data_IF_776825832806
#
_entry.id   IF_776825832806
#
_cell.length_a   1.000
_cell.length_b   1.000
_cell.length_c   1.000
_cell.angle_alpha   90.00
_cell.angle_beta   90.00
_cell.angle_gamma   90.00
#
_symmetry.space_group_name_H-M   'P 1'
#
loop_
_entity.id
_entity.type
_entity.pdbx_description
1 polymer ?
#
# COMPACT_ATOMS: atom_id res chain seq x y z
N UNK A 1 54.90 23.34 -54.94
CA UNK A 1 53.24 23.64 -55.97
C UNK A 1 52.48 23.72 -54.71
N UNK A 2 51.73 24.36 -54.71
CA UNK A 2 50.05 23.85 -53.81
C UNK A 2 50.07 22.76 -52.82
N UNK A 3 49.76 23.79 -51.53
CA UNK A 3 48.74 22.59 -50.53
C UNK A 3 47.60 22.31 -51.04
N UNK A 4 47.72 20.73 -50.06
CA UNK A 4 46.24 20.88 -49.49
C UNK A 4 46.70 19.67 -47.98
N UNK A 5 46.08 20.33 -47.05
CA UNK A 5 46.41 19.41 -45.89
C UNK A 5 45.13 18.52 -45.48
N UNK A 6 45.88 17.62 -44.81
CA UNK A 6 45.39 16.24 -44.75
C UNK A 6 44.12 16.15 -43.84
N UNK A 7 42.95 15.90 -43.94
CA UNK A 7 42.27 14.43 -42.96
C UNK A 7 42.39 14.87 -41.59
N UNK A 8 41.88 15.60 -40.44
CA UNK A 8 41.77 15.77 -39.49
C UNK A 8 40.75 14.57 -38.81
N UNK A 9 40.97 14.27 -37.63
CA UNK A 9 40.69 12.80 -37.16
C UNK A 9 39.50 13.71 -36.27
N UNK A 10 37.91 12.74 -37.00
CA UNK A 10 37.01 13.34 -36.22
C UNK A 10 36.56 13.11 -34.75
N UNK A 11 37.21 13.84 -34.03
CA UNK A 11 36.69 14.01 -32.19
C UNK A 11 35.44 14.36 -32.11
N UNK A 12 34.65 13.02 -31.82
CA UNK A 12 32.97 12.53 -31.48
C UNK A 12 33.37 13.60 -30.22
N UNK A 13 32.64 14.66 -30.03
CA UNK A 13 32.21 15.41 -28.91
C UNK A 13 31.22 14.57 -28.21
N UNK A 14 30.93 13.34 -27.35
CA UNK A 14 30.23 13.02 -26.66
C UNK A 14 29.99 13.46 -25.91
N UNK A 15 28.55 14.61 -25.91
CA UNK A 15 28.29 15.69 -24.73
C UNK A 15 27.38 14.83 -23.67
N UNK A 16 28.90 15.12 -22.51
CA UNK A 16 28.29 14.47 -21.46
C UNK A 16 27.13 15.73 -20.20
N UNK A 17 25.88 15.74 -20.76
CA UNK A 17 25.11 16.31 -19.59
C UNK A 17 25.60 15.79 -18.11
N UNK A 18 25.93 16.90 -17.63
CA UNK A 18 26.30 16.55 -16.26
C UNK A 18 25.00 16.04 -15.11
N UNK A 19 25.10 14.79 -15.22
CA UNK A 19 23.74 14.49 -13.95
C UNK A 19 23.98 14.76 -12.77
N UNK A 20 23.23 15.98 -12.54
CA UNK A 20 23.11 16.99 -11.12
C UNK A 20 23.70 16.07 -9.83
N UNK A 21 24.66 16.30 -9.59
CA UNK A 21 25.40 16.45 -8.46
C UNK A 21 24.80 16.87 -6.89
N UNK A 22 24.59 15.72 -6.58
CA UNK A 22 23.89 15.53 -4.85
C UNK A 22 23.38 16.62 -4.28
N UNK A 23 22.19 16.28 -3.92
CA UNK A 23 21.91 17.32 -3.16
C UNK A 23 22.23 16.85 -1.69
N UNK A 24 22.83 17.66 -0.87
CA UNK A 24 23.53 17.60 0.26
C UNK A 24 22.57 17.15 1.13
N UNK A 25 21.18 17.33 1.37
CA UNK A 25 20.33 16.85 2.47
C UNK A 25 20.21 15.58 2.80
N UNK A 26 19.86 14.26 1.11
CA UNK A 26 20.16 13.01 1.03
C UNK A 26 21.56 12.46 1.47
N UNK A 27 22.50 13.04 1.64
CA UNK A 27 23.46 12.38 1.39
C UNK A 27 23.55 12.51 3.27
N UNK A 28 23.61 14.22 4.12
CA UNK A 28 23.60 14.15 5.93
C UNK A 28 22.04 13.23 5.81
N UNK A 29 21.04 12.92 5.65
CA UNK A 29 19.73 12.02 6.37
C UNK A 29 21.08 10.29 6.10
N UNK A 30 21.82 10.24 5.14
CA UNK A 30 22.32 8.99 5.03
C UNK A 30 23.89 8.53 4.76
N UNK A 31 24.56 9.64 6.11
CA UNK A 31 25.43 10.16 6.78
C UNK A 31 25.61 8.86 7.56
N UNK A 32 26.56 7.48 7.56
CA UNK A 32 26.90 7.06 9.01
C UNK A 32 28.01 7.64 9.76
N UNK A 33 27.06 8.35 11.18
CA UNK A 33 27.83 8.55 12.13
C UNK A 33 27.65 7.07 13.18
N UNK A 34 28.65 6.55 13.34
CA UNK A 34 28.64 5.13 14.25
C UNK A 34 28.46 5.74 15.83
N UNK A 35 27.35 5.70 15.83
CA UNK A 35 26.69 5.85 17.95
C UNK A 35 28.33 4.42 17.77
N UNK A 36 29.31 5.11 18.57
CA UNK A 36 30.15 4.30 19.45
C UNK A 36 28.69 3.55 20.31
N UNK A 37 28.29 2.86 20.24
CA UNK A 37 27.76 2.26 21.14
C UNK A 37 29.07 0.95 22.17
N UNK A 38 29.19 1.42 23.17
CA UNK A 38 29.66 1.15 24.49
C UNK A 38 28.55 0.27 25.00
N UNK A 39 29.07 -1.18 24.27
CA UNK A 39 28.37 -2.51 24.30
C UNK A 39 28.79 -3.10 25.94
N UNK A 40 29.55 -2.24 26.81
CA UNK A 40 30.16 -2.70 28.20
C UNK A 40 29.16 -2.53 29.37
N UNK A 41 28.06 -1.84 29.10
CA UNK A 41 27.25 -1.87 30.72
C UNK A 41 26.10 -2.80 30.95
N UNK A 42 26.47 -4.15 30.39
CA UNK A 42 25.52 -5.13 30.34
C UNK A 42 26.45 -6.55 30.74
N UNK A 43 27.44 -6.09 31.36
CA UNK A 43 27.71 -7.45 32.50
C UNK A 43 27.66 -7.02 33.44
N UNK A 44 26.39 -8.13 33.84
CA UNK A 44 26.00 -8.49 35.13
C UNK A 44 26.09 -8.09 36.31
N UNK A 45 25.00 -7.84 36.89
CA UNK A 45 24.69 -6.91 38.05
C UNK A 45 24.57 -7.97 39.32
N UNK A 46 25.11 -7.70 40.43
CA UNK A 46 25.10 -8.80 41.11
C UNK A 46 23.84 -9.45 41.97
N UNK A 47 23.31 -10.97 41.77
CA UNK A 47 22.47 -11.45 42.83
C UNK A 47 22.17 -11.22 44.08
N UNK A 48 21.80 -9.79 44.47
CA UNK A 48 21.54 -9.76 45.88
C UNK A 48 20.56 -10.85 46.38
N UNK A 49 20.89 -11.99 47.11
CA UNK A 49 19.91 -12.80 47.68
C UNK A 49 18.85 -12.19 48.26
N UNK A 50 17.60 -12.66 48.65
CA UNK A 50 16.49 -12.48 49.18
C UNK A 50 15.47 -13.66 49.42
N UNK A 51 15.98 -13.74 50.67
CA UNK A 51 14.90 -15.56 50.78
C UNK A 51 13.88 -15.62 50.59
N UNK A 52 12.81 -16.58 50.26
CA UNK A 52 11.59 -16.42 50.37
C UNK A 52 11.14 -16.68 51.27
N UNK A 53 10.08 -15.62 52.31
CA UNK A 53 8.64 -16.20 52.74
C UNK A 53 7.65 -16.76 52.07
N UNK A 54 7.83 -18.26 52.12
CA UNK A 54 6.06 -18.75 51.56
C UNK A 54 5.75 -19.36 53.12
N UNK A 55 4.43 -18.13 53.68
CA UNK A 55 3.46 -18.29 54.85
C UNK A 55 2.45 -17.45 55.04
N UNK A 56 1.60 -17.41 54.79
CA UNK A 56 0.51 -16.64 55.98
C UNK A 56 0.28 -15.30 55.42
N UNK A 57 -0.62 -15.40 53.79
CA UNK A 57 -1.87 -15.08 53.62
C UNK A 57 -3.42 -15.48 53.03
N UNK A 58 -4.02 -16.64 53.12
CA UNK A 58 -5.06 -16.80 52.50
C UNK A 58 -6.25 -15.24 53.18
N UNK A 59 -6.11 -14.87 51.84
CA UNK A 59 -7.05 -13.62 51.73
C UNK A 59 -7.65 -13.21 50.35
N UNK A 60 -8.72 -14.03 50.10
CA UNK A 60 -9.54 -13.17 48.50
C UNK A 60 -8.09 -12.96 47.45
N UNK A 61 -7.47 -13.67 47.13
CA UNK A 61 -7.09 -13.59 45.27
C UNK A 61 -7.87 -13.32 44.57
N UNK A 62 -8.01 -12.21 44.22
CA UNK A 62 -8.84 -11.98 42.76
C UNK A 62 -8.15 -12.94 41.76
N UNK A 63 -8.50 -13.84 41.23
CA UNK A 63 -8.10 -14.23 39.90
C UNK A 63 -7.17 -12.80 38.67
N UNK A 64 -6.46 -13.26 39.49
CA UNK A 64 -5.41 -11.83 38.20
C UNK A 64 -4.48 -13.00 37.89
N UNK A 65 -5.33 -13.44 36.10
CA UNK A 65 -4.67 -14.16 35.61
C UNK A 65 -3.51 -13.08 34.87
N UNK A 66 -2.04 -13.63 34.70
CA UNK A 66 -0.92 -12.84 34.36
C UNK A 66 -1.21 -12.59 32.95
N UNK A 67 -1.07 -11.63 32.22
CA UNK A 67 -1.78 -11.79 30.61
C UNK A 67 -0.26 -12.59 30.20
N UNK A 68 -0.59 -13.88 29.36
CA UNK A 68 0.78 -14.31 28.81
C UNK A 68 1.51 -14.02 28.01
N UNK A 69 1.18 -13.08 26.90
CA UNK A 69 1.65 -12.23 25.91
C UNK A 69 1.20 -10.16 25.84
N UNK A 70 2.06 -9.99 26.88
CA UNK A 70 2.34 -8.43 27.10
C UNK A 70 1.94 -7.83 25.30
N UNK A 71 3.48 -8.42 24.45
CA UNK A 71 3.20 -7.43 23.37
C UNK A 71 2.01 -7.42 22.56
N UNK A 72 1.27 -8.85 22.55
CA UNK A 72 -0.18 -8.70 21.81
C UNK A 72 -1.23 -7.81 22.18
N UNK A 73 -1.13 -7.93 23.56
CA UNK A 73 -1.90 -7.34 24.18
C UNK A 73 -1.85 -6.05 23.80
N UNK A 74 -1.25 -5.51 23.67
CA UNK A 74 -0.29 -3.99 23.95
C UNK A 74 -1.14 -3.63 22.00
N UNK A 75 -0.39 -4.56 21.47
CA UNK A 75 -0.78 -4.09 19.47
C UNK A 75 -2.22 -4.51 19.72
N UNK A 76 -3.07 -5.16 20.35
CA UNK A 76 -4.50 -5.39 20.31
C UNK A 76 -5.09 -4.28 20.80
N UNK A 77 -4.88 -3.43 21.83
CA UNK A 77 -4.95 -2.56 22.81
C UNK A 77 -5.50 -1.21 21.99
N UNK A 78 -3.59 -1.10 21.12
CA UNK A 78 -3.90 0.21 19.81
C UNK A 78 -4.55 -0.55 18.42
N UNK A 79 -4.63 -1.49 18.36
CA UNK A 79 -5.84 -1.51 17.37
C UNK A 79 -6.99 -1.20 17.67
N UNK A 80 -7.60 -1.64 18.83
CA UNK A 80 -9.05 -1.65 18.84
C UNK A 80 -9.06 0.20 18.94
N UNK A 81 -8.19 0.86 19.51
CA UNK A 81 -8.39 2.50 19.89
C UNK A 81 -8.24 3.21 18.30
N UNK A 82 -7.23 2.48 17.49
CA UNK A 82 -7.04 3.00 16.11
C UNK A 82 -8.07 2.87 15.36
N UNK A 83 -8.88 1.43 15.47
CA UNK A 83 -9.98 1.34 14.45
C UNK A 83 -11.72 2.14 15.48
N UNK A 84 -11.44 3.23 16.66
CA UNK A 84 -12.43 3.33 17.09
C UNK A 84 -14.00 2.51 17.80
N UNK A 85 -13.47 1.53 17.82
CA UNK A 85 -14.32 0.74 19.18
C UNK A 85 -15.13 -0.31 18.19
N UNK A 86 -15.92 -1.03 18.52
CA UNK A 86 -16.02 -2.71 18.25
C UNK A 86 -16.96 -2.76 17.08
N UNK A 87 -18.03 -1.79 17.02
CA UNK A 87 -19.26 -1.40 15.61
C UNK A 87 -18.17 -0.87 14.58
N UNK A 88 -17.26 -0.28 14.42
CA UNK A 88 -16.12 -0.02 13.48
C UNK A 88 -15.70 -0.97 13.02
N UNK A 89 -14.80 -1.63 13.55
CA UNK A 89 -14.36 -3.30 13.54
C UNK A 89 -14.86 -4.17 12.55
N UNK A 90 -16.14 -4.30 13.51
CA UNK A 90 -17.20 -4.72 13.47
C UNK A 90 -17.75 -4.57 11.45
N UNK A 91 -17.90 -3.52 11.13
CA UNK A 91 -18.48 -3.16 10.03
C UNK A 91 -16.73 -3.18 8.88
N UNK A 92 -16.08 -2.63 9.17
CA UNK A 92 -14.95 -2.78 8.45
C UNK A 92 -14.91 -3.92 7.76
N UNK A 93 -14.70 -4.88 8.57
CA UNK A 93 -14.70 -6.33 8.46
C UNK A 93 -15.80 -7.12 7.35
N UNK A 94 -16.93 -6.71 7.87
CA UNK A 94 -18.09 -7.02 7.15
C UNK A 94 -17.69 -6.19 5.63
N UNK A 95 -17.74 -5.08 5.32
CA UNK A 95 -17.78 -4.33 3.98
C UNK A 95 -16.16 -5.30 3.33
N UNK A 96 -15.08 -5.63 3.91
CA UNK A 96 -14.02 -6.40 3.62
C UNK A 96 -14.58 -7.26 2.50
N UNK A 97 -15.63 -8.07 3.58
CA UNK A 97 -15.62 -9.39 2.88
C UNK A 97 -16.52 -9.41 1.54
N UNK A 98 -17.56 -8.22 1.84
CA UNK A 98 -18.47 -8.31 0.84
C UNK A 98 -17.87 -7.35 -0.50
N UNK A 99 -16.67 -6.77 -0.22
CA UNK A 99 -15.83 -6.25 -1.73
C UNK A 99 -15.13 -7.52 -2.30
N UNK A 100 -14.74 -8.52 -1.62
CA UNK A 100 -14.11 -9.78 -1.91
C UNK A 100 -14.90 -10.45 -2.80
N UNK A 101 -16.40 -10.41 -2.04
CA UNK A 101 -17.58 -11.46 -2.81
C UNK A 101 -17.83 -10.96 -4.09
N UNK A 102 -18.43 -9.34 -3.85
CA UNK A 102 -18.62 -8.60 -4.85
C UNK A 102 -17.13 -8.48 -6.27
N UNK A 103 -15.89 -8.75 -5.92
CA UNK A 103 -15.16 -8.83 -7.34
C UNK A 103 -14.85 -10.02 -8.05
N UNK A 104 -15.28 -10.78 -6.96
CA UNK A 104 -15.39 -12.23 -7.07
C UNK A 104 -16.43 -13.05 -8.57
N UNK A 105 -17.82 -11.85 -8.27
CA UNK A 105 -19.06 -11.86 -8.78
C UNK A 105 -18.54 -11.20 -10.27
N UNK A 106 -18.18 -10.07 -10.29
CA UNK A 106 -17.51 -9.24 -11.19
C UNK A 106 -16.95 -9.48 -12.27
N UNK A 107 -15.78 -10.52 -11.66
CA UNK A 107 -14.93 -11.03 -12.61
C UNK A 107 -15.50 -12.16 -13.21
N UNK A 108 -16.34 -13.54 -12.35
CA UNK A 108 -16.88 -14.08 -12.83
C UNK A 108 -17.60 -14.14 -14.35
N UNK A 109 -18.57 -12.59 -13.81
CA UNK A 109 -19.53 -11.88 -14.87
C UNK A 109 -18.58 -11.35 -16.16
N UNK A 110 -17.88 -10.36 -15.99
CA UNK A 110 -17.22 -10.02 -17.37
C UNK A 110 -15.99 -11.13 -18.06
N UNK A 111 -15.62 -12.08 -17.19
CA UNK A 111 -14.78 -12.79 -18.22
C UNK A 111 -15.54 -14.29 -18.43
N UNK A 112 -16.61 -14.49 -17.39
CA UNK A 112 -16.95 -15.96 -18.14
C UNK A 112 -18.30 -15.47 -18.96
N UNK A 113 -18.98 -14.65 -18.56
CA UNK A 113 -20.28 -14.92 -18.90
C UNK A 113 -20.40 -13.74 -20.10
N UNK A 114 -20.21 -12.59 -20.51
CA UNK A 114 -19.88 -12.00 -21.36
C UNK A 114 -19.49 -12.11 -22.54
N UNK A 115 -20.31 -11.76 -23.82
CA UNK A 115 -19.43 -12.32 -25.03
C UNK A 115 -18.70 -10.63 -25.36
N UNK A 116 -17.50 -10.72 -25.12
CA UNK A 116 -17.07 -9.44 -25.95
C UNK A 116 -16.93 -9.69 -27.38
N UNK A 117 -17.33 -11.15 -27.61
CA UNK A 117 -17.26 -10.55 -29.72
C UNK A 117 -18.60 -10.28 -30.26
N UNK A 118 -19.66 -11.24 -29.22
CA UNK A 118 -21.05 -10.66 -29.61
C UNK A 118 -21.20 -8.95 -29.67
N UNK A 119 -20.76 -8.22 -28.44
CA UNK A 119 -20.88 -7.13 -28.40
C UNK A 119 -19.89 -6.44 -29.51
N UNK A 120 -18.92 -6.85 -29.80
CA UNK A 120 -18.18 -5.81 -30.68
C UNK A 120 -18.79 -5.86 -31.78
N UNK A 121 -19.25 -7.35 -32.73
CA UNK A 121 -20.29 -7.12 -33.39
C UNK A 121 -21.34 -6.85 -33.45
N UNK A 122 -22.37 -6.63 -32.30
CA UNK A 122 -23.80 -6.42 -32.33
C UNK A 122 -23.58 -4.65 -33.02
N UNK A 123 -24.21 -4.64 -34.11
CA UNK A 123 -24.46 -3.20 -34.29
C UNK A 123 -25.80 -2.27 -33.48
N UNK A 124 -25.60 -1.43 -33.31
CA UNK A 124 -27.19 -1.04 -31.94
C UNK A 124 -27.16 0.02 -32.35
N UNK A 125 -28.59 0.96 -32.48
CA UNK A 125 -29.12 2.18 -33.53
C UNK A 125 -29.45 1.90 -34.76
N UNK A 126 -29.45 2.90 -35.44
CA UNK A 126 -30.09 3.85 -36.84
C UNK A 126 -29.28 2.27 -37.76
N UNK A 127 -28.00 1.59 -37.52
CA UNK A 127 -27.86 0.70 -38.56
C UNK A 127 -28.51 -0.94 -38.47
N UNK A 128 -29.02 -0.98 -37.43
CA UNK A 128 -30.20 -1.98 -36.97
C UNK A 128 -31.93 -1.85 -37.97
N UNK A 129 -31.69 -0.40 -37.99
CA UNK A 129 -33.12 0.44 -38.25
C UNK A 129 -33.02 -0.69 -39.33
N UNK A 130 -31.95 -0.21 -40.59
CA UNK A 130 -32.14 -0.22 -42.39
C UNK A 130 -32.02 -1.74 -42.10
N UNK A 131 -30.79 -2.71 -41.41
CA UNK A 131 -31.02 -3.85 -41.64
C UNK A 131 -32.41 -4.60 -41.20
N UNK A 132 -33.44 -4.41 -40.91
CA UNK A 132 -34.97 -4.94 -40.20
C UNK A 132 -34.62 -5.50 -39.49
N UNK A 133 -33.74 -5.66 -38.08
CA UNK A 133 -33.46 -6.56 -36.97
C UNK A 133 -33.65 -6.10 -36.16
N UNK A 134 -34.09 -6.53 -35.05
CA UNK A 134 -34.52 -6.25 -34.09
C UNK A 134 -33.51 -5.54 -32.87
N UNK A 135 -34.56 -4.18 -32.22
CA UNK A 135 -33.98 -3.34 -31.29
C UNK A 135 -32.89 -4.32 -30.21
N UNK A 136 -31.71 -4.11 -30.01
CA UNK A 136 -30.10 -4.40 -29.65
C UNK A 136 -30.95 -5.58 -28.52
N UNK A 137 -30.91 -6.71 -28.45
CA UNK A 137 -30.97 -7.10 -27.72
C UNK A 137 -29.60 -7.82 -26.79
N UNK A 138 -29.18 -6.88 -25.88
CA UNK A 138 -28.20 -7.08 -25.11
C UNK A 138 -27.95 -8.46 -24.26
N UNK A 139 -29.62 -9.10 -24.11
CA UNK A 139 -29.33 -10.56 -23.13
C UNK A 139 -28.84 -11.53 -24.24
N UNK A 140 -28.71 -11.08 -25.18
CA UNK A 140 -27.99 -12.28 -26.22
C UNK A 140 -26.39 -12.34 -26.29
N UNK A 141 -26.04 -11.90 -25.71
CA UNK A 141 -24.71 -11.14 -25.51
C UNK A 141 -24.54 -12.12 -24.04
N UNK A 142 -25.12 -12.53 -23.44
CA UNK A 142 -24.70 -13.43 -22.14
C UNK A 142 -24.44 -14.70 -22.50
N UNK A 143 -23.31 -15.70 -22.40
CA UNK A 143 -23.71 -17.25 -22.75
C UNK A 143 -24.39 -18.23 -21.75
N UNK A 144 -25.35 -18.15 -22.17
CA UNK A 144 -25.71 -19.79 -21.59
C UNK A 144 -24.49 -20.74 -20.86
N UNK A 145 -23.92 -21.01 -21.95
CA UNK A 145 -22.68 -22.27 -21.34
C UNK A 145 -21.63 -21.27 -21.11
N UNK A 146 -21.15 -20.67 -20.04
CA UNK A 146 -19.85 -19.92 -19.74
C UNK A 146 -18.86 -20.71 -20.11
N UNK A 147 -18.35 -21.95 -19.97
CA UNK A 147 -17.25 -22.96 -20.06
C UNK A 147 -17.05 -23.12 -20.71
N UNK A 148 -17.77 -23.82 -22.06
CA UNK A 148 -17.67 -24.27 -22.84
C UNK A 148 -17.70 -23.61 -24.31
N UNK A 149 -16.54 -23.38 -25.13
CA UNK A 149 -14.99 -24.67 -25.23
C UNK A 149 -14.01 -23.78 -23.90
N UNK A 150 -13.52 -24.78 -23.40
CA UNK A 150 -12.27 -24.40 -22.56
C UNK A 150 -11.28 -23.87 -22.96
N UNK A 151 -11.61 -22.53 -23.06
CA UNK A 151 -10.14 -21.84 -23.17
C UNK A 151 -8.92 -21.86 -22.04
N UNK A 152 -7.73 -21.45 -22.34
CA UNK A 152 -6.76 -21.26 -21.54
C UNK A 152 -7.00 -19.68 -20.76
N UNK A 153 -7.23 -18.30 -21.11
CA UNK A 153 -8.10 -17.57 -20.52
C UNK A 153 -9.02 -18.26 -19.40
N UNK A 154 -10.44 -18.84 -19.90
CA UNK A 154 -11.12 -19.30 -18.93
C UNK A 154 -10.61 -20.26 -17.97
N UNK A 155 -9.81 -20.77 -18.34
CA UNK A 155 -8.47 -21.24 -17.05
C UNK A 155 -8.41 -20.36 -15.80
N UNK A 156 -7.28 -19.37 -16.70
CA UNK A 156 -6.95 -18.74 -15.21
C UNK A 156 -7.76 -18.06 -14.93
N UNK A 157 -9.26 -17.22 -15.47
CA UNK A 157 -10.43 -16.51 -14.97
C UNK A 157 -10.95 -17.21 -13.80
N UNK A 158 -11.06 -19.30 -14.11
CA UNK A 158 -11.35 -19.94 -13.42
C UNK A 158 -10.71 -19.84 -12.01
N UNK A 159 -9.31 -20.40 -12.19
CA UNK A 159 -7.82 -20.57 -10.95
C UNK A 159 -8.42 -18.98 -10.67
N UNK A 160 -8.50 -18.00 -10.84
CA UNK A 160 -7.76 -16.98 -9.95
C UNK A 160 -9.42 -16.52 -9.01
N UNK A 161 -10.17 -17.46 -9.52
CA UNK A 161 -12.30 -16.82 -8.69
C UNK A 161 -11.46 -18.45 -7.48
N UNK A 162 -11.00 -19.38 -7.87
CA UNK A 162 -11.12 -20.10 -6.78
C UNK A 162 -10.30 -19.69 -5.59
N UNK A 163 -8.76 -19.11 -6.18
CA UNK A 163 -7.98 -18.27 -5.05
C UNK A 163 -8.75 -17.56 -3.74
N UNK A 164 -8.89 -16.50 -5.19
CA UNK A 164 -10.11 -15.82 -4.87
C UNK A 164 -11.74 -16.04 -3.49
N UNK A 165 -12.23 -17.02 -4.15
CA UNK A 165 -12.88 -17.45 -2.95
C UNK A 165 -12.17 -18.44 -1.44
N UNK A 166 -11.27 -18.87 -1.62
CA UNK A 166 -10.47 -19.74 -1.10
C UNK A 166 -10.08 -18.15 -0.12
N UNK A 167 -9.30 -17.60 -0.87
CA UNK A 167 -8.57 -16.51 0.23
C UNK A 167 -10.15 -15.60 1.10
N UNK A 168 -11.23 -15.29 0.47
CA UNK A 168 -12.28 -14.98 0.97
C UNK A 168 -12.60 -15.71 2.43
N UNK A 169 -12.59 -17.27 1.91
CA UNK A 169 -13.15 -18.45 3.40
C UNK A 169 -11.88 -18.24 4.20
N UNK A 170 -10.63 -18.21 4.37
CA UNK A 170 -9.56 -17.68 5.17
C UNK A 170 -9.91 -16.37 5.90
N UNK A 171 -10.53 -15.92 5.53
CA UNK A 171 -10.91 -14.09 6.08
C UNK A 171 -11.69 -14.36 6.88
N UNK A 172 -12.70 -14.80 6.43
CA UNK A 172 -14.43 -14.84 7.07
C UNK A 172 -13.96 -16.28 8.12
N UNK A 173 -13.09 -17.12 8.42
CA UNK A 173 -12.62 -17.93 9.24
C UNK A 173 -11.67 -16.61 10.37
N UNK A 174 -10.83 -16.44 9.85
CA UNK A 174 -9.79 -15.22 10.53
C UNK A 174 -10.91 -14.21 11.43
N UNK A 175 -11.90 -13.89 10.87
CA UNK A 175 -13.01 -12.50 11.35
C UNK A 175 -12.82 -13.18 12.53
N UNK A 176 -13.54 -14.91 13.02
CA UNK A 176 -14.61 -15.24 13.76
C UNK A 176 -12.91 -15.29 15.00
N UNK A 177 -11.97 -15.85 14.36
CA UNK A 177 -10.70 -16.35 15.64
C UNK A 177 -10.10 -14.75 16.11
N UNK A 178 -10.56 -13.60 15.46
CA UNK A 178 -10.21 -11.72 14.84
C UNK A 178 -10.97 -11.40 16.47
N UNK A 179 -12.47 -11.51 16.24
CA UNK A 179 -13.77 -11.49 16.83
C UNK A 179 -13.29 -11.65 18.19
N UNK A 180 -13.29 -12.88 18.70
CA UNK A 180 -12.97 -13.23 20.43
C UNK A 180 -11.93 -12.25 21.07
N UNK A 181 -10.72 -11.79 20.24
CA UNK A 181 -9.38 -10.99 20.90
C UNK A 181 -10.14 -9.64 20.84
N UNK A 182 -10.74 -9.55 20.01
CA UNK A 182 -11.39 -7.94 19.89
C UNK A 182 -12.47 -7.61 20.95
N UNK A 183 -13.02 -8.50 21.48
CA UNK A 183 -14.32 -8.42 22.30
C UNK A 183 -13.40 -8.70 23.85
N UNK A 184 -12.49 -9.89 24.09
CA UNK A 184 -11.75 -9.40 25.50
C UNK A 184 -10.79 -8.16 25.46
N UNK A 185 -10.76 -7.20 24.43
CA UNK A 185 -10.06 -6.29 24.00
C UNK A 185 -11.25 -5.06 24.62
N UNK A 186 -12.04 -5.00 24.15
CA UNK A 186 -13.42 -4.42 25.01
C UNK A 186 -13.91 -4.10 26.24
N UNK A 187 -13.55 -5.76 26.58
CA UNK A 187 -14.06 -6.06 28.04
C UNK A 187 -12.98 -5.31 28.73
N UNK A 188 -11.58 -5.43 28.12
CA UNK A 188 -10.57 -4.95 29.08
C UNK A 188 -10.84 -3.16 28.99
N UNK A 189 -11.26 -2.43 27.83
CA UNK A 189 -11.68 -0.97 27.69
C UNK A 189 -12.57 -0.73 28.98
N UNK A 190 -13.35 -1.76 28.60
CA UNK A 190 -14.88 -1.79 29.55
C UNK A 190 -14.72 -1.77 31.12
N UNK A 191 -13.89 -2.17 31.67
CA UNK A 191 -14.56 -3.42 32.67
C UNK A 191 -12.64 -2.65 33.57
N UNK A 192 -12.05 -2.50 32.79
CA UNK A 192 -10.70 -2.18 33.72
C UNK A 192 -10.74 -0.74 33.64
N UNK A 193 -10.27 -0.55 32.26
CA UNK A 193 -10.26 1.26 32.09
C UNK A 193 -11.21 2.25 32.11
N UNK A 194 -12.59 1.46 32.34
CA UNK A 194 -13.73 2.17 32.48
C UNK A 194 -13.98 3.27 31.51
N UNK A 195 -13.83 3.03 30.07
CA UNK A 195 -14.00 3.52 29.02
C UNK A 195 -14.76 3.14 27.44
N UNK A 196 -16.30 3.61 27.89
CA UNK A 196 -16.88 3.27 27.12
C UNK A 196 -16.78 3.49 25.38
N UNK A 197 -17.24 2.75 24.37
CA UNK A 197 -16.69 2.23 22.95
C UNK A 197 -17.64 4.10 22.25
N UNK A 198 -18.06 5.00 22.73
CA UNK A 198 -18.65 6.22 22.56
C UNK A 198 -17.49 7.18 22.86
N UNK A 199 -16.76 7.24 24.18
CA UNK A 199 -15.33 7.95 24.71
C UNK A 199 -14.08 7.39 23.78
N UNK A 200 -13.98 6.45 23.48
CA UNK A 200 -12.93 5.76 22.59
C UNK A 200 -12.67 6.77 21.28
N UNK A 201 -14.01 6.76 20.63
CA UNK A 201 -14.02 7.90 19.62
C UNK A 201 -13.41 9.29 19.59
N UNK A 202 -13.26 10.30 20.54
CA UNK A 202 -12.91 11.44 21.32
C UNK A 202 -11.61 11.58 22.36
N UNK A 203 -11.58 10.36 23.05
CA UNK A 203 -10.47 10.44 23.91
C UNK A 203 -9.00 10.54 23.47
N UNK A 204 -7.61 11.28 23.35
CA UNK A 204 -6.66 11.08 22.96
C UNK A 204 -5.51 9.86 23.47
N UNK A 205 -4.66 9.23 22.70
CA UNK A 205 -4.10 7.71 22.67
C UNK A 205 -3.14 8.03 24.14
N UNK A 206 -2.60 9.35 24.62
CA UNK A 206 -1.40 9.15 25.80
C UNK A 206 -2.79 9.23 26.76
N UNK A 207 -3.85 9.57 27.17
CA UNK A 207 -4.66 9.68 28.37
C UNK A 207 -4.97 8.15 28.32
N UNK A 208 -5.47 7.14 27.23
CA UNK A 208 -5.53 5.74 27.42
C UNK A 208 -4.57 4.93 27.77
N UNK A 209 -2.88 5.62 27.94
CA UNK A 209 -1.61 5.32 27.84
C UNK A 209 -1.58 5.39 29.84
N UNK A 210 -1.45 6.37 30.05
CA UNK A 210 -2.06 6.67 31.44
C UNK A 210 -2.83 6.24 32.20
N UNK A 211 -4.10 6.27 32.02
CA UNK A 211 -4.58 5.36 32.58
C UNK A 211 -4.43 3.59 32.59
N UNK A 212 -3.85 3.19 31.88
CA UNK A 212 -3.24 1.59 31.81
C UNK A 212 -1.90 2.06 32.62
N UNK A 213 -1.30 2.79 32.76
CA UNK A 213 0.39 2.78 33.40
C UNK A 213 -0.27 3.19 34.48
N UNK A 214 -1.48 3.82 35.37
CA UNK A 214 -2.12 3.62 36.31
C UNK A 214 -3.09 2.92 37.13
N UNK A 215 -3.82 2.14 36.14
CA UNK A 215 -4.34 0.28 36.64
C UNK A 215 -3.14 -0.70 36.87
N UNK A 216 -1.67 -0.48 35.80
CA UNK A 216 -0.77 -1.53 36.28
C UNK A 216 -0.41 -1.07 37.78
N UNK A 217 -0.59 0.07 38.67
CA UNK A 217 0.03 0.02 39.73
C UNK A 217 -1.01 -0.42 40.83
N UNK A 218 -2.58 -0.68 40.17
CA UNK A 218 -3.47 -0.96 40.92
C UNK A 218 -3.81 -3.13 40.90
N UNK A 219 -3.79 -3.45 39.64
CA UNK A 219 -4.16 -4.52 39.42
C UNK A 219 -2.72 -5.52 38.66
N UNK A 220 -1.16 -4.93 38.98
CA UNK A 220 -0.43 -5.63 38.58
C UNK A 220 -0.20 -6.74 37.25
N UNK A 221 -0.90 -5.98 36.27
CA UNK A 221 -0.71 -6.72 34.26
C UNK A 221 0.50 -6.73 34.58
N UNK A 222 1.69 -6.53 34.70
CA UNK A 222 2.72 -7.04 34.52
C UNK A 222 3.45 -7.21 35.71
N UNK A 223 3.86 -8.48 36.40
CA UNK A 223 3.96 -8.62 37.55
C UNK A 223 5.66 -8.83 37.72
N UNK A 224 6.54 -8.98 36.68
CA UNK A 224 7.83 -8.43 36.67
C UNK A 224 8.64 -6.92 37.03
N UNK A 225 7.82 -6.34 36.03
CA UNK A 225 8.67 -4.81 36.20
C UNK A 225 6.96 -3.39 36.69
N UNK A 226 7.75 -2.72 36.19
CA UNK A 226 6.27 -1.35 36.65
C UNK A 226 6.58 -0.76 34.66
N UNK A 227 5.19 -1.09 35.09
CA UNK A 227 5.42 -0.29 33.05
C UNK A 227 5.34 1.31 33.11
N UNK A 228 6.42 1.17 32.43
CA UNK A 228 5.83 3.16 31.73
C UNK A 228 5.56 3.26 30.25
N UNK A 229 5.07 4.63 30.10
CA UNK A 229 4.60 4.88 28.88
C UNK A 229 5.39 4.48 27.82
N UNK A 230 6.58 4.58 28.31
CA UNK A 230 7.86 4.46 27.14
C UNK A 230 8.34 3.18 26.44
N UNK A 231 8.03 1.71 27.63
CA UNK A 231 7.76 1.12 27.59
C UNK A 231 6.53 0.21 26.31
N UNK A 232 5.11 0.35 26.55
CA UNK A 232 4.42 0.37 25.76
C UNK A 232 4.47 0.75 24.52
N UNK A 233 4.98 1.71 24.76
CA UNK A 233 5.02 2.07 23.02
C UNK A 233 6.31 1.58 22.34
N UNK A 234 7.09 1.12 23.07
CA UNK A 234 8.65 0.55 22.44
C UNK A 234 8.19 -1.14 22.19
N UNK A 235 6.77 -1.64 22.60
CA UNK A 235 6.23 -3.32 22.73
C UNK A 235 5.45 -3.14 21.67
N UNK A 236 4.79 -2.10 21.40
CA UNK A 236 3.73 -1.43 20.44
C UNK A 236 4.64 -1.44 19.19
N UNK A 237 5.72 -0.73 18.92
CA UNK A 237 6.53 -0.34 17.85
C UNK A 237 7.56 -1.28 17.68
N UNK A 238 7.92 -2.28 18.22
CA UNK A 238 9.29 -3.02 18.14
C UNK A 238 9.14 -3.69 16.73
N UNK A 239 8.39 -4.37 16.05
CA UNK A 239 8.43 -5.08 14.08
C UNK A 239 9.15 -3.44 13.71
N UNK A 240 8.09 -2.36 13.98
CA UNK A 240 8.47 -1.08 12.65
C UNK A 240 9.59 -0.91 13.32
N UNK A 241 10.15 -0.35 14.62
CA UNK A 241 11.56 0.14 14.92
C UNK A 241 12.60 -0.90 13.95
N UNK A 242 12.24 -1.96 13.54
CA UNK A 242 13.38 -2.67 13.18
C UNK A 242 13.05 -2.41 11.39
N UNK A 243 11.97 -2.24 10.93
CA UNK A 243 12.04 -1.77 9.41
C UNK A 243 12.47 -0.56 9.29
N UNK A 244 12.35 0.44 10.50
CA UNK A 244 12.68 1.97 10.26
C UNK A 244 14.34 1.84 9.95
N UNK A 245 14.99 1.35 10.85
CA UNK A 245 16.46 0.78 10.90
C UNK A 245 16.47 0.52 9.87
N UNK A 246 16.28 -0.82 9.50
CA UNK A 246 16.48 -1.54 8.32
C UNK A 246 16.13 -0.42 6.78
N UNK A 247 15.35 0.22 6.69
CA UNK A 247 15.81 1.22 5.59
C UNK A 247 16.37 2.18 5.95
N UNK A 248 16.91 3.00 6.63
CA UNK A 248 17.38 4.16 7.27
C UNK A 248 19.55 3.81 6.76
N UNK A 249 19.28 2.31 7.36
CA UNK A 249 20.78 1.72 6.71
C UNK A 249 20.67 1.17 5.09
N UNK A 250 19.74 1.54 4.72
CA UNK A 250 19.67 1.12 3.01
C UNK A 250 19.95 -0.48 3.08
N UNK A 251 19.85 -1.22 3.72
CA UNK A 251 19.32 -3.17 4.13
C UNK A 251 18.77 -3.31 2.72
N UNK A 252 17.27 -3.10 2.49
CA UNK A 252 16.54 -2.95 1.38
C UNK A 252 17.12 -2.51 0.13
N UNK A 253 18.49 -2.58 -0.41
CA UNK A 253 18.84 -1.98 -1.31
C UNK A 253 18.83 -2.97 -2.83
N UNK A 254 18.36 -2.27 -3.93
CA UNK A 254 18.29 -3.41 -4.81
C UNK A 254 19.22 -2.58 -6.22
N UNK A 255 19.42 -3.50 -7.32
CA UNK A 255 20.56 -3.00 -8.34
C UNK A 255 19.28 -2.37 -9.13
N UNK A 256 19.05 -1.67 -9.28
CA UNK A 256 17.74 -1.46 -10.15
C UNK A 256 18.11 -0.01 -11.16
N UNK A 257 17.72 -0.10 -12.29
CA UNK A 257 17.86 1.07 -12.78
C UNK A 257 17.43 2.65 -12.60
N UNK A 258 17.61 3.77 -12.86
CA UNK A 258 17.23 5.02 -12.36
C UNK A 258 15.75 4.87 -12.72
N UNK A 259 15.41 4.59 -14.33
CA UNK A 259 14.02 5.23 -14.55
C UNK A 259 13.09 4.08 -14.75
N UNK A 260 13.21 3.11 -13.60
CA UNK A 260 12.27 2.17 -13.02
C UNK A 260 11.50 3.14 -12.59
N UNK A 261 9.82 3.04 -12.90
CA UNK A 261 9.25 3.01 -11.82
C UNK A 261 8.77 3.54 -10.70
N UNK A 262 9.07 3.96 -9.55
CA UNK A 262 8.92 3.39 -7.98
C UNK A 262 10.29 3.39 -7.51
N UNK A 263 11.86 3.74 -8.79
CA UNK A 263 13.18 3.53 -7.66
C UNK A 263 12.69 4.56 -6.96
N UNK A 264 13.35 4.31 -5.49
CA UNK A 264 13.32 5.07 -4.65
C UNK A 264 14.87 5.78 -4.39
N UNK A 265 15.33 7.20 -3.71
CA UNK A 265 16.83 7.60 -3.67
C UNK A 265 17.93 6.33 -3.95
N UNK A 266 19.11 6.92 -4.04
CA UNK A 266 20.33 6.27 -4.50
C UNK A 266 20.83 5.65 -3.06
N UNK A 267 21.07 4.58 -2.67
CA UNK A 267 22.43 4.46 -1.36
C UNK A 267 23.45 3.95 -1.89
N UNK A 268 24.62 4.16 -1.18
CA UNK A 268 26.02 3.80 -1.72
C UNK A 268 25.91 2.62 -0.83
N UNK A 269 26.36 1.51 -1.86
CA UNK A 269 26.74 -0.06 -1.76
C UNK A 269 28.00 0.10 -1.55
N UNK A 270 28.14 -0.07 0.04
CA UNK A 270 29.63 -0.51 0.63
C UNK A 270 30.62 -1.61 0.00
N UNK A 271 30.05 -2.54 -0.56
CA UNK A 271 30.32 -3.63 -1.03
C UNK A 271 30.64 -3.69 -2.59
N UNK A 272 29.99 -3.17 -3.31
CA UNK A 272 30.38 -2.83 -4.65
C UNK A 272 30.06 -1.39 -5.52
N UNK A 273 30.75 -0.43 -6.14
CA UNK A 273 29.79 0.83 -6.88
C UNK A 273 28.80 0.94 -7.59
N UNK A 274 28.38 0.67 -7.61
CA UNK A 274 26.92 0.19 -7.76
C UNK A 274 25.56 0.51 -7.09
N UNK A 275 25.35 1.84 -7.53
CA UNK A 275 24.33 2.60 -7.52
C UNK A 275 22.82 1.68 -6.91
N UNK A 276 22.35 1.55 -5.98
CA UNK A 276 21.61 0.76 -5.41
C UNK A 276 20.22 1.46 -4.79
N UNK A 277 19.30 1.29 -5.75
CA UNK A 277 18.02 2.10 -5.12
C UNK A 277 16.87 1.42 -3.78
N UNK A 278 16.40 2.35 -2.93
CA UNK A 278 15.65 1.42 -1.93
C UNK A 278 14.11 1.42 -2.97
N UNK A 279 13.48 0.42 -2.89
CA UNK A 279 12.16 0.56 -3.10
C UNK A 279 11.71 -0.68 -2.01
N UNK A 280 10.11 -0.44 -1.41
CA UNK A 280 9.29 -1.15 -0.79
C UNK A 280 8.06 -0.84 -1.31
N UNK A 281 7.27 -1.40 -2.47
CA UNK A 281 6.28 -1.90 -2.37
C UNK A 281 4.88 -2.95 -1.13
N UNK A 282 3.75 -2.52 -1.29
CA UNK A 282 3.09 -3.39 -0.08
C UNK A 282 3.24 -4.63 -0.09
N UNK A 283 3.58 -5.31 -0.77
CA UNK A 283 3.76 -6.65 -1.06
C UNK A 283 5.11 -7.25 -0.32
N UNK A 284 6.14 -6.31 -0.65
CA UNK A 284 7.57 -6.20 -0.09
C UNK A 284 7.30 -6.53 1.43
N UNK A 285 6.96 -5.27 1.56
CA UNK A 285 6.60 -5.12 3.09
C UNK A 285 5.94 -6.25 3.75
N UNK A 286 4.74 -7.06 3.50
CA UNK A 286 4.31 -7.92 4.06
C UNK A 286 4.98 -9.45 3.60
N UNK A 287 6.01 -9.21 2.41
CA UNK A 287 6.85 -10.44 2.41
C UNK A 287 8.22 -10.42 3.84
N UNK A 288 8.53 -8.90 3.77
CA UNK A 288 9.50 -9.06 4.77
C UNK A 288 9.11 -9.20 6.63
N UNK A 289 8.15 -8.95 6.90
CA UNK A 289 7.36 -9.04 7.57
C UNK A 289 6.69 -10.84 8.20
N UNK A 290 6.74 -11.33 7.12
CA UNK A 290 6.22 -12.97 7.11
C UNK A 290 7.68 -13.84 7.14
N UNK A 291 8.72 -13.26 6.61
CA UNK A 291 9.94 -13.94 6.20
C UNK A 291 10.73 -13.46 7.24
N UNK A 292 10.93 -11.98 8.14
CA UNK A 292 11.96 -11.88 8.99
C UNK A 292 11.41 -11.48 10.44
N UNK A 293 9.98 -10.70 10.47
CA UNK A 293 9.72 -10.64 11.56
C UNK A 293 8.68 -11.29 12.48
N UNK A 294 8.41 -12.01 12.00
CA UNK A 294 7.48 -13.16 12.16
C UNK A 294 8.40 -14.66 12.91
N UNK A 295 9.59 -14.75 11.79
CA UNK A 295 10.66 -15.12 12.53
C UNK A 295 11.66 -14.93 13.49
N UNK A 296 12.36 -14.01 13.43
CA UNK A 296 12.79 -12.97 14.51
C UNK A 296 12.52 -13.37 15.87
N UNK A 297 11.41 -13.20 15.91
CA UNK A 297 10.57 -12.87 17.42
C UNK A 297 10.34 -14.40 17.65
N UNK A 298 10.37 -14.80 19.25
CA UNK A 298 10.19 -16.04 19.86
C UNK A 298 8.44 -15.72 20.60
N UNK A 299 7.96 -16.82 20.79
CA UNK A 299 6.09 -16.13 21.85
C UNK A 299 6.29 -15.16 23.11
N UNK A 300 8.03 -15.06 23.42
CA UNK A 300 7.78 -14.13 24.55
C UNK A 300 8.77 -12.93 24.43
N UNK A 301 8.67 -12.63 22.81
CA UNK A 301 9.24 -11.40 22.11
C UNK A 301 10.77 -11.56 22.17
N UNK A 302 11.54 -12.20 22.65
CA UNK A 302 13.14 -12.37 22.36
C UNK A 302 13.46 -12.43 21.02
N UNK A 303 14.27 -11.70 20.49
CA UNK A 303 15.17 -12.65 19.39
C UNK A 303 15.53 -14.25 19.61
N UNK A 304 15.38 -15.46 18.59
CA UNK A 304 15.48 -16.18 18.31
C UNK A 304 17.01 -16.60 18.26
N UNK A 305 17.77 -17.10 18.94
CA UNK A 305 19.18 -17.69 19.24
C UNK A 305 19.44 -18.17 17.47
N UNK A 306 18.42 -19.18 17.35
CA UNK A 306 18.62 -20.04 15.89
C UNK A 306 18.49 -19.12 14.56
N UNK A 307 18.02 -17.91 14.88
CA UNK A 307 17.81 -16.66 13.58
C UNK A 307 19.13 -16.15 13.61
N UNK A 308 19.50 -15.74 14.32
CA UNK A 308 21.16 -15.40 15.03
C UNK A 308 22.15 -16.32 13.59
N UNK A 309 21.80 -17.31 14.07
CA UNK A 309 23.14 -18.23 13.38
C UNK A 309 23.12 -19.22 12.45
N UNK A 310 21.67 -18.77 11.62
CA UNK A 310 21.59 -19.17 10.23
C UNK A 310 20.94 -18.54 9.12
N UNK A 311 21.79 -17.84 8.31
CA UNK A 311 21.62 -17.23 7.22
C UNK A 311 21.29 -18.22 6.27
N UNK A 312 21.34 -19.19 6.34
CA UNK A 312 20.84 -20.12 5.00
C UNK A 312 19.85 -20.35 5.10
N UNK A 313 19.04 -20.54 6.47
CA UNK A 313 17.42 -20.86 6.35
C UNK A 313 16.55 -19.19 6.34
N UNK A 314 17.02 -18.36 6.33
CA UNK A 314 16.96 -17.09 5.97
C UNK A 314 16.67 -16.50 4.08
N UNK A 315 18.09 -17.28 3.68
CA UNK A 315 17.99 -17.36 2.23
C UNK A 315 16.80 -18.52 1.88
N UNK A 316 16.62 -19.65 2.54
CA UNK A 316 15.58 -20.68 2.06
C UNK A 316 14.23 -20.27 1.84
N UNK A 317 13.61 -19.44 2.93
CA UNK A 317 12.53 -18.84 3.32
C UNK A 317 11.79 -17.88 1.87
N UNK A 318 12.90 -17.12 1.90
CA UNK A 318 12.91 -15.87 0.92
C UNK A 318 12.82 -16.38 -0.19
N UNK A 319 13.53 -17.30 -0.83
CA UNK A 319 13.28 -18.14 -2.28
C UNK A 319 11.65 -18.80 -2.43
N UNK A 320 11.84 -19.36 -0.62
CA UNK A 320 10.06 -20.12 -1.16
C UNK A 320 9.14 -19.29 -1.24
N UNK A 321 8.90 -17.98 -0.62
CA UNK A 321 7.92 -17.10 -0.79
C UNK A 321 7.72 -16.23 -1.80
N UNK A 322 9.67 -16.05 -2.30
CA UNK A 322 9.86 -15.63 -3.86
C UNK A 322 8.95 -16.62 -5.01
N UNK A 323 9.28 -17.96 -4.97
CA UNK A 323 8.36 -18.68 -5.96
C UNK A 323 6.94 -18.67 -5.38
N UNK A 324 6.74 -18.65 -4.54
CA UNK A 324 4.85 -18.94 -4.42
C UNK A 324 4.29 -17.39 -4.74
N UNK A 325 4.93 -16.28 -4.68
CA UNK A 325 4.63 -14.87 -5.68
C UNK A 325 4.59 -15.30 -6.63
N UNK A 326 5.58 -15.63 -7.31
CA UNK A 326 5.79 -15.78 -8.78
C UNK A 326 4.81 -16.54 -9.46
N UNK A 327 4.30 -17.65 -8.70
CA UNK A 327 3.04 -18.54 -9.17
C UNK A 327 1.66 -17.64 -8.97
N UNK A 328 1.94 -16.70 -8.33
CA UNK A 328 0.60 -16.49 -7.79
C UNK A 328 -0.01 -14.87 -8.23
N UNK A 329 1.52 -14.74 -9.00
CA UNK A 329 1.67 -13.03 -9.65
C UNK A 329 0.52 -12.60 -10.55
N UNK A 330 0.21 -13.83 -11.50
CA UNK A 330 -1.01 -13.30 -12.30
C UNK A 330 -2.47 -12.83 -12.13
N UNK A 331 -2.56 -14.11 -10.50
CA UNK A 331 -4.17 -13.88 -9.85
C UNK A 331 -3.76 -12.38 -9.02
N UNK A 332 -2.73 -12.26 -7.89
CA UNK A 332 -2.16 -10.78 -7.41
C UNK A 332 -1.86 -9.78 -8.02
N UNK A 333 -2.25 -9.34 -9.93
CA UNK A 333 -2.33 -8.46 -10.06
C UNK A 333 -3.49 -8.26 -10.80
N UNK A 334 -4.23 -9.11 -11.49
CA UNK A 334 -5.32 -8.82 -12.05
C UNK A 334 -6.64 -8.67 -10.92
N UNK A 335 -6.37 -9.15 -9.53
CA UNK A 335 -7.62 -8.49 -8.48
C UNK A 335 -7.16 -6.80 -8.47
N UNK A 336 -6.04 -6.55 -7.52
CA UNK A 336 -5.64 -5.25 -7.53
C UNK A 336 -6.22 -4.10 -8.83
N UNK A 337 -6.14 -4.61 -9.88
CA UNK A 337 -5.66 -4.03 -11.11
C UNK A 337 -7.52 -3.88 -11.30
N UNK A 338 -8.66 -4.75 -11.61
CA UNK A 338 -9.80 -4.85 -11.60
C UNK A 338 -10.07 -3.55 -10.09
N UNK A 339 -10.15 -4.41 -9.38
CA UNK A 339 -10.42 -3.29 -7.48
C UNK A 339 -10.03 -1.71 -8.03
N UNK A 340 -9.16 -1.82 -8.23
CA UNK A 340 -8.32 0.06 -8.57
C UNK A 340 -9.50 0.51 -10.13
N UNK A 341 -9.42 -0.30 -10.69
CA UNK A 341 -10.60 0.49 -12.19
C UNK A 341 -12.09 0.69 -11.30
N UNK A 342 -12.64 -0.59 -10.72
CA UNK A 342 -13.75 0.07 -10.21
C UNK A 342 -13.89 0.60 -9.03
N UNK A 343 -12.82 1.12 -7.86
CA UNK A 343 -13.12 1.83 -7.09
C UNK A 343 -12.97 3.41 -7.44
N UNK A 344 -11.80 3.55 -8.73
CA UNK A 344 -11.83 4.80 -9.08
C UNK A 344 -11.85 5.20 -10.51
N UNK A 345 -13.08 4.16 -10.76
CA UNK A 345 -14.09 5.01 -12.34
C UNK A 345 -14.67 5.96 -12.27
N UNK A 346 -15.53 5.97 -11.36
CA UNK A 346 -16.29 7.31 -11.25
C UNK A 346 -15.07 8.80 -11.15
N UNK A 347 -14.16 8.31 -10.17
CA UNK A 347 -13.51 9.49 -9.81
C UNK A 347 -12.20 10.01 -11.14
N UNK A 348 -11.71 8.65 -11.95
CA UNK A 348 -11.22 9.04 -13.22
C UNK A 348 -12.40 9.74 -14.37
N UNK A 349 -13.68 9.26 -14.08
CA UNK A 349 -14.56 10.06 -15.40
C UNK A 349 -14.82 11.36 -15.11
N UNK A 350 -14.70 11.76 -13.92
CA UNK A 350 -15.80 12.82 -13.14
C UNK A 350 -14.61 14.28 -12.56
N UNK A 351 -13.03 13.10 -12.28
CA UNK A 351 -11.96 14.57 -12.14
C UNK A 351 -10.89 13.79 -12.49
N UNK A 352 -10.30 14.13 -14.21
CA UNK A 352 -8.96 13.23 -14.26
C UNK A 352 -7.63 13.79 -13.59
N UNK A 353 -7.59 15.28 -13.23
CA UNK A 353 -6.93 15.72 -12.40
C UNK A 353 -6.45 14.94 -10.83
N UNK A 354 -7.45 14.34 -10.22
CA UNK A 354 -7.65 13.63 -9.11
C UNK A 354 -6.37 12.17 -9.72
N UNK A 355 -6.57 11.41 -10.70
CA UNK A 355 -5.68 10.70 -11.13
C UNK A 355 -3.70 10.90 -11.36
N UNK A 356 -3.46 12.15 -11.20
CA UNK A 356 -2.47 13.31 -11.26
C UNK A 356 -2.00 13.38 -9.76
N UNK A 357 -3.02 13.03 -8.60
CA UNK A 357 -2.51 13.80 -7.53
C UNK A 357 -1.20 12.89 -6.52
N UNK A 358 -0.25 13.69 -6.40
CA UNK A 358 0.59 13.17 -5.72
C UNK A 358 0.42 12.84 -4.31
N UNK A 359 0.84 11.88 -4.07
CA UNK A 359 0.91 11.03 -2.59
C UNK A 359 2.08 11.10 -2.20
N UNK A 360 2.34 10.30 -0.66
CA UNK A 360 3.04 9.90 -0.08
C UNK A 360 3.52 8.70 -0.70
N UNK A 361 4.55 8.20 -0.60
CA UNK A 361 4.84 6.84 -1.72
C UNK A 361 4.87 6.20 0.10
N UNK A 362 5.02 4.51 0.06
CA UNK A 362 5.25 3.50 1.17
C UNK A 362 6.45 3.94 1.42
N UNK A 363 7.84 3.82 0.50
CA UNK A 363 8.93 3.78 1.40
C UNK A 363 9.32 5.51 1.63
N UNK A 364 8.94 6.36 1.26
CA UNK A 364 8.73 7.71 2.29
C UNK A 364 8.35 7.85 3.65
N UNK A 365 6.44 6.77 3.83
CA UNK A 365 6.55 6.99 5.10
C UNK A 365 6.98 6.21 6.19
N UNK A 366 8.21 4.97 5.38
CA UNK A 366 9.18 4.47 6.25
C UNK A 366 10.16 5.52 6.81
N UNK A 367 10.92 5.96 5.48
CA UNK A 367 12.09 7.16 5.75
C UNK A 367 11.86 8.72 6.57
N UNK A 368 10.51 9.04 6.77
CA UNK A 368 10.30 10.21 7.21
C UNK A 368 9.69 9.77 9.05
N UNK A 369 9.19 8.25 8.90
CA UNK A 369 8.65 8.17 10.47
C UNK A 369 9.81 7.87 11.26
N UNK A 370 9.33 8.57 12.69
CA UNK A 370 10.37 8.57 13.94
C UNK A 370 10.12 6.79 14.62
N UNK A 371 11.45 6.89 15.29
CA UNK A 371 11.59 5.83 16.43
C UNK A 371 10.85 5.94 17.37
N UNK A 372 9.59 4.84 17.59
CA UNK A 372 8.89 5.00 18.71
C UNK A 372 7.56 5.64 18.02
N UNK A 373 7.21 6.44 16.88
CA UNK A 373 6.59 7.02 16.48
C UNK A 373 5.07 6.15 16.36
N UNK A 374 4.27 6.12 16.92
CA UNK A 374 2.94 5.20 16.58
C UNK A 374 2.25 5.76 15.38
N UNK A 375 1.32 4.87 14.51
CA UNK A 375 1.31 5.03 12.96
C UNK A 375 -0.03 6.21 13.18
N UNK A 376 -0.99 6.85 13.83
CA UNK A 376 -1.80 7.46 14.13
C UNK A 376 -1.15 8.86 13.80
N UNK A 377 -0.59 9.47 15.14
CA UNK A 377 0.32 10.23 15.12
C UNK A 377 1.09 10.69 13.28
N UNK A 378 2.18 9.58 13.49
CA UNK A 378 3.00 9.50 11.67
C UNK A 378 1.53 10.20 10.64
N UNK A 379 0.12 9.37 10.54
CA UNK A 379 -0.41 9.61 9.92
C UNK A 379 -0.78 10.92 9.56
N UNK A 380 -1.26 11.74 10.84
CA UNK A 380 -1.64 13.10 11.39
C UNK A 380 -0.66 14.07 10.92
N UNK A 381 0.97 14.20 11.59
CA UNK A 381 1.84 14.73 10.83
C UNK A 381 2.14 14.81 9.37
N UNK A 382 1.95 13.67 8.95
CA UNK A 382 1.96 13.15 7.46
C UNK A 382 0.90 14.13 6.53
N UNK A 383 -0.20 13.75 7.10
CA UNK A 383 -1.33 14.35 6.25
C UNK A 383 -1.56 16.22 6.03
N UNK A 384 -0.80 16.74 7.38
CA UNK A 384 -0.61 18.15 7.60
C UNK A 384 0.33 18.40 6.46
N UNK A 385 1.62 17.89 6.35
CA UNK A 385 2.25 18.36 5.57
C UNK A 385 1.87 18.44 3.94
N UNK A 386 0.81 17.36 4.08
CA UNK A 386 0.29 17.08 2.28
C UNK A 386 0.38 18.26 1.24
N UNK A 387 -0.77 19.07 1.86
CA UNK A 387 -0.66 20.37 1.56
C UNK A 387 0.42 20.97 0.86
N UNK A 388 0.89 21.74 1.83
CA UNK A 388 2.40 21.94 1.77
C UNK A 388 3.72 21.80 0.90
N UNK A 389 3.46 20.42 0.91
CA UNK A 389 4.22 19.61 -0.03
C UNK A 389 4.10 19.93 -1.42
N UNK A 390 2.82 19.56 -2.00
CA UNK A 390 1.89 19.94 -3.14
C UNK A 390 2.28 21.16 -3.77
N UNK A 391 2.17 22.37 -2.65
CA UNK A 391 2.25 23.40 -3.40
C UNK A 391 3.77 23.75 -3.36
N UNK A 392 4.86 23.52 -2.47
CA UNK A 392 6.04 23.32 -2.72
C UNK A 392 6.09 22.73 -4.80
N UNK A 393 5.93 21.46 -4.59
CA UNK A 393 6.15 20.94 -5.91
C UNK A 393 5.65 22.09 -7.52
N UNK A 394 4.38 22.57 -7.00
CA UNK A 394 3.55 23.50 -7.92
C UNK A 394 4.61 24.56 -8.66
N UNK A 395 5.69 24.64 -7.89
CA UNK A 395 6.16 25.89 -8.03
C UNK A 395 7.49 25.64 -8.81
N UNK A 396 7.79 23.79 -9.29
CA UNK A 396 8.81 23.52 -10.33
C UNK A 396 8.29 23.16 -11.51
N UNK A 397 6.97 23.63 -12.24
CA UNK A 397 6.42 23.29 -13.58
C UNK A 397 8.21 22.90 -14.83
N UNK A 398 7.79 21.65 -15.20
CA UNK A 398 9.10 21.28 -16.22
C UNK A 398 8.57 22.12 -17.84
N UNK A 399 8.90 23.01 -18.10
CA UNK A 399 8.18 23.92 -19.20
C UNK A 399 8.22 23.17 -20.62
N UNK A 400 9.04 22.05 -20.64
CA UNK A 400 8.95 21.16 -21.48
C UNK A 400 7.80 20.28 -22.03
N UNK A 401 7.26 19.80 -20.63
CA UNK A 401 5.87 18.63 -20.68
C UNK A 401 4.49 20.09 -20.88
N UNK A 402 4.72 21.42 -20.80
CA UNK A 402 3.84 21.91 -20.66
C UNK A 402 3.63 22.92 -22.11
N UNK A 403 5.59 22.72 -22.99
CA UNK A 403 4.96 23.21 -24.33
C UNK A 403 4.07 21.53 -24.96
N UNK A 404 4.84 20.49 -24.62
CA UNK A 404 3.53 19.29 -25.47
C UNK A 404 2.52 18.97 -25.02
N UNK A 405 1.91 19.52 -23.73
CA UNK A 405 0.66 19.63 -23.34
C UNK A 405 -0.23 20.65 -23.88
N UNK A 406 0.60 21.81 -24.22
CA UNK A 406 -0.29 22.82 -24.98
C UNK A 406 -0.50 22.84 -26.56
N UNK A 407 0.48 22.24 -26.61
CA UNK A 407 0.00 21.54 -28.39
C UNK A 407 -1.40 20.48 -28.41
N UNK A 408 -0.57 19.71 -27.65
CA UNK A 408 -1.70 18.18 -27.92
C UNK A 408 -3.22 18.96 -26.89
N UNK A 409 -2.98 19.68 -26.19
CA UNK A 409 -4.61 20.67 -25.91
C UNK A 409 -4.73 21.28 -26.69
N UNK A 410 -4.14 22.02 -27.85
CA UNK A 410 -4.59 22.41 -29.09
C UNK A 410 -5.25 21.23 -30.39
N UNK A 411 -4.41 20.64 -30.35
CA UNK A 411 -4.66 19.60 -30.96
C UNK A 411 -6.16 18.89 -31.13
N UNK A 412 -6.25 18.30 -30.29
CA UNK A 412 -7.44 17.85 -29.55
C UNK A 412 -8.74 18.92 -29.38
N UNK A 413 -8.01 20.12 -29.19
CA UNK A 413 -9.67 21.05 -28.90
C UNK A 413 -9.90 21.31 -30.47
N UNK A 414 -9.07 21.79 -31.37
CA UNK A 414 -9.23 21.51 -32.88
C UNK A 414 -10.04 20.35 -33.13
N UNK A 415 -9.68 19.33 -33.21
CA UNK A 415 -10.52 17.93 -33.37
C UNK A 415 -12.06 18.11 -33.04
N UNK A 416 -12.12 18.24 -31.45
CA UNK A 416 -13.32 18.29 -31.14
C UNK A 416 -13.92 19.45 -31.51
N UNK A 417 -13.44 20.05 -31.89
CA UNK A 417 -14.78 21.66 -32.21
C UNK A 417 -15.01 21.44 -33.69
N UNK A 418 -13.74 20.74 -34.43
CA UNK A 418 -14.29 20.24 -35.88
C UNK A 418 -16.00 19.27 -35.45
N UNK A 419 -15.58 18.01 -34.79
CA UNK A 419 -16.10 17.37 -34.11
C UNK A 419 -17.82 18.01 -34.27
N UNK A 420 -17.90 18.78 -33.47
CA UNK A 420 -19.20 19.79 -32.88
C UNK A 420 -19.46 20.31 -34.42
N UNK A 421 -18.32 20.95 -34.77
CA UNK A 421 -19.28 21.75 -36.09
C UNK A 421 -19.84 20.91 -37.14
N UNK A 422 -19.42 19.71 -37.04
CA UNK A 422 -19.76 18.78 -38.17
C UNK A 422 -20.95 17.73 -37.67
N UNK A 423 -21.24 17.74 -35.96
CA UNK A 423 -22.28 17.35 -35.41
C UNK A 423 -23.65 18.97 -35.91
N UNK A 424 -23.23 19.54 -35.61
CA UNK A 424 -24.09 20.60 -36.25
C UNK A 424 -24.50 21.12 -37.68
N UNK A 425 -23.95 20.43 -38.63
CA UNK A 425 -23.95 20.67 -39.88
C UNK A 425 -24.97 19.67 -40.59
N UNK A 426 -25.08 18.32 -39.85
CA UNK A 426 -25.99 16.78 -39.79
C UNK A 426 -25.72 16.13 -39.04
N UNK A 427 -26.88 15.66 -38.43
CA UNK A 427 -27.06 14.68 -37.17
C UNK A 427 -26.40 13.61 -37.94
N UNK A 428 -26.78 13.40 -39.10
CA UNK A 428 -26.61 11.86 -39.94
C UNK A 428 -25.36 11.69 -40.09
N UNK A 429 -24.20 12.70 -40.31
CA UNK A 429 -22.81 12.20 -40.28
C UNK A 429 -22.32 12.14 -38.88
N UNK A 430 -22.73 12.92 -37.63
CA UNK A 430 -22.28 12.12 -36.36
C UNK A 430 -22.38 10.77 -36.14
N UNK A 431 -24.04 10.34 -36.38
CA UNK A 431 -24.67 9.22 -36.40
C UNK A 431 -23.63 7.65 -37.08
N UNK A 432 -23.01 8.32 -38.39
CA UNK A 432 -22.69 6.86 -39.37
C UNK A 432 -20.68 7.01 -39.43
N UNK A 433 -20.20 7.60 -39.09
CA UNK A 433 -18.94 7.84 -38.55
C UNK A 433 -18.27 7.94 -37.33
N UNK A 434 -18.92 8.73 -35.89
CA UNK A 434 -18.75 8.65 -34.76
C UNK A 434 -18.87 7.27 -34.00
N UNK A 435 -19.76 6.91 -34.25
CA UNK A 435 -20.07 4.79 -33.84
C UNK A 435 -18.51 4.31 -33.52
N UNK A 436 -17.96 4.17 -34.76
CA UNK A 436 -16.64 3.67 -35.00
C UNK A 436 -15.44 3.81 -34.53
N UNK A 437 -15.82 5.32 -34.09
CA UNK A 437 -13.88 6.01 -34.22
C UNK A 437 -14.28 6.77 -32.87
N UNK A 438 -15.03 7.03 -32.00
CA UNK A 438 -15.40 7.92 -31.12
C UNK A 438 -15.03 7.12 -29.46
N UNK A 439 -15.48 5.97 -29.45
CA UNK A 439 -15.53 5.48 -28.57
C UNK A 439 -13.85 6.06 -27.21
N UNK A 440 -12.99 5.54 -28.15
CA UNK A 440 -11.50 5.97 -27.62
C UNK A 440 -11.24 7.50 -27.85
N UNK A 441 -11.80 7.85 -29.01
CA UNK A 441 -11.42 9.40 -29.10
C UNK A 441 -11.79 10.48 -28.57
N UNK A 442 -13.04 10.15 -28.12
CA UNK A 442 -13.76 11.19 -26.94
C UNK A 442 -13.50 10.80 -25.20
N UNK A 443 -13.29 9.64 -25.54
CA UNK A 443 -12.12 9.41 -23.76
C UNK A 443 -11.19 9.95 -24.17
N UNK A 444 -10.60 9.72 -24.85
CA UNK A 444 -8.87 10.91 -25.70
C UNK A 444 -9.10 12.31 -25.32
N UNK A 445 -10.30 12.62 -25.85
CA UNK A 445 -10.50 14.27 -25.99
C UNK A 445 -11.28 14.50 -24.65
N UNK A 446 -12.36 14.03 -23.64
CA UNK A 446 -12.48 14.05 -22.31
C UNK A 446 -11.27 14.04 -21.14
N UNK A 447 -10.39 12.85 -21.40
CA UNK A 447 -9.27 13.13 -20.51
C UNK A 447 -8.27 14.14 -21.13
N UNK A 448 -7.85 14.83 -22.14
CA UNK A 448 -7.14 15.43 -22.57
C UNK A 448 -7.57 17.55 -22.75
N UNK A 449 -8.85 17.34 -22.39
CA UNK A 449 -9.78 18.58 -22.25
C UNK A 449 -9.86 18.76 -20.93
N UNK A 450 -9.66 18.10 -20.14
CA UNK A 450 -9.93 18.19 -18.43
C UNK A 450 -8.44 18.95 -17.98
N UNK A 451 -7.81 18.76 -18.55
CA UNK A 451 -5.96 19.97 -17.84
C UNK A 451 -6.52 21.30 -17.85
N UNK A 452 -7.57 22.13 -18.97
CA UNK A 452 -6.93 23.22 -19.17
C UNK A 452 -7.99 24.37 -18.21
N UNK A 453 -8.87 23.78 -17.32
CA UNK A 453 -9.32 24.21 -16.07
C UNK A 453 -8.80 24.44 -14.94
N UNK A 454 -7.85 25.07 -14.50
CA UNK A 454 -7.34 25.20 -13.67
C UNK A 454 -5.77 25.52 -13.66
N UNK A 455 -6.02 27.30 -13.75
CA UNK A 455 -4.73 28.37 -13.83
C UNK A 455 -4.90 29.72 -14.34
N UNK A 456 -5.83 30.12 -13.70
CA UNK A 456 -6.29 31.77 -13.74
C UNK A 456 -5.85 32.04 -12.10
N UNK A 457 -5.37 33.32 -11.90
CA UNK A 457 -4.78 33.23 -10.44
C UNK A 457 -6.37 33.51 -9.42
#
# INVERSE_FOLDING_TARGET
>A
MMSFPSKDTNSQTLFKWPWRRESPLSAQLLIDIPPEIELSDYRRLPSSGSESPSGLLHGEGVKEEPIPDLDIFFERLYEYFCAKGLRCIVTKWIIEILNVLFTVCCIGFFFLYVDWNAIGHLKCGVEALESGEKPCDLMAAIKHNPLVPFTFPKMVTVGSMIILVTYGLINFLKFFVQLKSTLNARDFYYNSLKITDLEIQTISWPRIIEKVVLLQKSKKLCVVRDLSEHDIIMRIMRKENYLIGMVNKGIISFPIRPWLPGAGPTVKSHVHDRRNHVILPKALEWTLNWCIFQSMFDSKFCVRKDFLASPAALKKRLVFVGIAMLILSPCLVIFPLVYLILRHAEEIYNHPSTASSRRWSNLSRWIFREYNEVDHFFRHRMNNSAVHSLNYLKQFPTPLISIIAKFVSFVSGGLAGALIIMGFLGESILEGHVSSLSAPFVFLLHAFYAPSKVSHP
#
